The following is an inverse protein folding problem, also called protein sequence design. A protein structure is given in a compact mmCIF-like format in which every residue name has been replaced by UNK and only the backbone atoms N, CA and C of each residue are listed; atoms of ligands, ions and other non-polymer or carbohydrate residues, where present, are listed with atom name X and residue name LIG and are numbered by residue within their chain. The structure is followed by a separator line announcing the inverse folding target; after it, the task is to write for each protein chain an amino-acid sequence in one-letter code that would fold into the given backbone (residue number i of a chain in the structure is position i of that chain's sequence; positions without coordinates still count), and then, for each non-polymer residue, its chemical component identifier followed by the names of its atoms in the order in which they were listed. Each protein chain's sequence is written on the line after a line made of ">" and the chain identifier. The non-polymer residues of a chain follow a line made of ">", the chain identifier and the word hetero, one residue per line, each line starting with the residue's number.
data_IF_634556905405
#
_entry.id   IF_634556905405
#
_cell.length_a   1.000
_cell.length_b   1.000
_cell.length_c   1.000
_cell.angle_alpha   90.00
_cell.angle_beta   90.00
_cell.angle_gamma   90.00
#
_symmetry.space_group_name_H-M   'P 1'
#
loop_
_entity.id
_entity.type
_entity.pdbx_description
1 polymer ?
#
# COMPACT_ATOMS: atom_id res chain seq x y z
N UNK A 1 63.86 47.31 8.83
CA UNK A 1 63.38 46.04 9.53
C UNK A 1 61.54 46.94 10.15
N UNK A 2 60.41 46.49 9.35
CA UNK A 2 59.48 47.51 10.00
C UNK A 2 58.22 45.85 9.52
N UNK A 3 58.27 45.28 11.12
CA UNK A 3 57.01 43.98 10.85
C UNK A 3 55.24 44.72 11.57
N UNK A 4 54.43 44.68 11.20
CA UNK A 4 53.06 44.96 11.82
C UNK A 4 52.64 43.57 12.34
N UNK A 5 52.14 43.89 13.80
CA UNK A 5 51.31 42.80 14.04
C UNK A 5 50.23 42.24 13.67
N UNK A 6 49.30 40.98 14.26
CA UNK A 6 48.34 40.43 13.26
C UNK A 6 47.55 40.94 13.31
N UNK A 7 45.81 40.32 12.68
CA UNK A 7 44.62 40.51 13.05
C UNK A 7 44.19 39.52 13.02
N UNK A 8 43.02 39.16 13.68
CA UNK A 8 42.16 38.25 14.61
C UNK A 8 41.03 38.71 15.08
N UNK A 9 39.84 38.06 14.77
CA UNK A 9 38.47 38.37 15.24
C UNK A 9 37.05 38.63 14.74
N UNK A 10 36.78 37.83 13.54
CA UNK A 10 36.08 38.05 13.07
C UNK A 10 34.45 37.09 13.85
N UNK A 11 33.53 37.44 14.21
CA UNK A 11 32.40 37.14 14.79
C UNK A 11 31.80 36.35 13.91
N UNK A 12 30.59 35.33 14.57
CA UNK A 12 29.85 34.44 13.96
C UNK A 12 28.78 35.12 12.94
N UNK A 13 28.52 35.34 11.41
CA UNK A 13 27.40 35.71 11.06
C UNK A 13 25.83 35.63 11.76
N UNK A 14 25.41 36.51 11.88
CA UNK A 14 23.55 36.34 11.68
C UNK A 14 22.98 35.15 10.72
N UNK A 15 22.06 34.73 10.75
CA UNK A 15 21.74 33.71 9.80
C UNK A 15 20.61 34.51 9.02
N UNK A 16 20.60 34.24 7.45
CA UNK A 16 19.59 35.19 6.37
C UNK A 16 18.30 34.59 6.70
N UNK A 17 17.47 34.88 6.82
CA UNK A 17 15.75 34.68 7.21
C UNK A 17 15.09 34.67 5.56
N UNK A 18 15.87 34.51 4.82
CA UNK A 18 15.36 34.32 3.33
C UNK A 18 15.72 33.38 2.57
N UNK A 19 16.83 32.15 3.48
CA UNK A 19 17.11 30.78 2.74
C UNK A 19 15.88 29.46 3.18
N UNK A 20 15.45 29.09 2.00
CA UNK A 20 14.21 27.74 2.73
C UNK A 20 15.10 26.56 3.24
N UNK A 21 16.23 26.58 3.53
CA UNK A 21 17.13 25.40 3.82
C UNK A 21 17.13 25.72 5.36
N UNK A 22 17.05 26.71 5.77
CA UNK A 22 17.30 27.03 7.47
C UNK A 22 15.88 26.80 8.32
N UNK A 23 15.15 26.47 7.55
CA UNK A 23 13.62 26.54 7.75
C UNK A 23 13.36 24.94 8.40
N UNK A 24 13.79 24.45 7.50
CA UNK A 24 13.89 22.90 7.42
C UNK A 24 14.98 22.25 8.71
N UNK A 25 15.68 22.86 8.61
CA UNK A 25 16.79 22.35 9.71
C UNK A 25 15.81 22.86 10.77
N UNK A 26 15.49 23.40 11.14
CA UNK A 26 14.85 23.86 12.64
C UNK A 26 13.51 23.32 12.88
N UNK A 27 12.88 22.73 12.05
CA UNK A 27 12.05 22.16 12.31
C UNK A 27 12.52 20.26 12.32
N UNK A 28 13.36 20.13 11.86
CA UNK A 28 13.92 18.47 12.31
C UNK A 28 14.52 18.96 13.79
N UNK A 29 15.14 19.69 14.43
CA UNK A 29 15.55 20.00 15.66
C UNK A 29 14.52 20.08 16.47
N UNK A 30 13.30 20.80 16.37
CA UNK A 30 11.78 20.91 17.16
C UNK A 30 11.06 19.68 17.20
N UNK A 31 11.68 18.78 16.04
CA UNK A 31 10.49 17.39 15.74
C UNK A 31 11.07 16.28 16.83
N UNK A 32 12.48 16.31 16.89
CA UNK A 32 13.29 15.50 17.59
C UNK A 32 13.15 15.74 19.32
N UNK A 33 12.49 16.06 19.86
CA UNK A 33 12.21 16.35 21.36
C UNK A 33 10.75 15.65 21.58
N UNK A 34 10.08 15.16 20.16
CA UNK A 34 8.39 14.53 20.94
C UNK A 34 8.81 13.24 21.45
N UNK A 35 8.44 12.76 22.96
CA UNK A 35 8.45 11.55 23.48
C UNK A 35 6.79 10.89 22.89
N UNK A 36 7.11 9.64 21.99
CA UNK A 36 5.76 9.18 21.59
C UNK A 36 4.89 8.08 22.79
N UNK A 37 4.25 8.52 23.36
CA UNK A 37 3.32 7.90 24.28
C UNK A 37 3.53 6.95 24.84
N UNK A 38 4.35 5.72 25.23
CA UNK A 38 4.79 4.61 25.43
C UNK A 38 3.54 3.44 26.10
N UNK A 39 2.45 4.48 26.55
CA UNK A 39 1.92 4.21 27.78
C UNK A 39 0.30 3.56 26.78
N UNK A 40 0.69 3.97 25.40
CA UNK A 40 -0.69 4.07 24.51
C UNK A 40 -0.31 2.63 23.65
N UNK A 41 1.08 2.14 23.72
CA UNK A 41 1.70 1.51 22.76
C UNK A 41 1.69 0.07 24.08
N UNK A 42 1.93 0.34 24.44
CA UNK A 42 1.98 -0.97 25.99
C UNK A 42 0.41 -1.46 26.35
N UNK A 43 -0.32 -0.23 26.31
CA UNK A 43 -1.97 -0.69 26.30
C UNK A 43 -2.26 -1.69 25.19
N UNK A 44 -2.17 -1.39 24.30
CA UNK A 44 -2.08 -2.43 22.81
C UNK A 44 -1.82 -3.39 23.20
N UNK A 45 -0.44 -4.06 23.27
CA UNK A 45 0.17 -5.48 23.55
C UNK A 45 -0.51 -5.74 24.36
N UNK A 46 -0.83 -5.72 25.92
CA UNK A 46 -1.06 -6.43 26.83
C UNK A 46 -2.79 -6.86 26.32
N UNK A 47 -4.03 -6.14 25.60
CA UNK A 47 -4.73 -6.67 24.61
C UNK A 47 -4.42 -7.86 24.09
N UNK A 48 -3.74 -7.56 22.98
CA UNK A 48 -3.33 -8.74 22.28
C UNK A 48 -2.85 -10.29 22.85
N UNK A 49 -2.52 -10.20 23.99
CA UNK A 49 -1.65 -11.49 24.53
C UNK A 49 -2.78 -11.99 25.23
N UNK A 50 -4.19 -11.59 25.45
CA UNK A 50 -5.30 -12.21 26.24
C UNK A 50 -6.51 -12.37 25.29
N UNK A 51 -6.22 -12.44 23.73
CA UNK A 51 -7.53 -12.79 22.93
C UNK A 51 -6.86 -13.62 22.06
N UNK A 52 -5.22 -14.16 21.96
CA UNK A 52 -5.18 -15.19 21.34
C UNK A 52 -5.46 -16.63 20.72
N UNK A 53 -6.60 -17.16 21.62
CA UNK A 53 -7.08 -18.02 22.00
C UNK A 53 -7.96 -18.61 20.97
N UNK A 54 -8.29 -18.53 20.01
CA UNK A 54 -9.25 -18.83 19.16
C UNK A 54 -8.51 -19.04 17.18
N UNK A 55 -7.10 -19.27 17.62
CA UNK A 55 -6.12 -20.09 16.57
C UNK A 55 -6.78 -21.32 16.11
N UNK A 56 -8.44 -21.11 15.74
CA UNK A 56 -8.96 -22.65 15.02
C UNK A 56 -9.07 -22.65 13.15
N UNK A 57 -8.92 -21.23 12.88
CA UNK A 57 -8.70 -21.22 11.36
C UNK A 57 -7.68 -22.00 10.72
N UNK A 58 -7.17 -22.99 10.49
CA UNK A 58 -6.08 -23.46 9.55
C UNK A 58 -6.30 -23.07 8.18
N UNK A 59 -6.17 -21.97 7.62
CA UNK A 59 -6.71 -21.65 6.64
C UNK A 59 -5.98 -22.80 5.77
N UNK A 60 -7.22 -23.18 4.46
CA UNK A 60 -7.13 -24.70 3.76
C UNK A 60 -6.34 -23.65 3.04
N UNK A 61 -5.25 -24.09 1.64
CA UNK A 61 -4.27 -23.55 1.09
C UNK A 61 -5.65 -23.56 -0.23
N UNK A 62 -6.05 -22.01 -0.91
CA UNK A 62 -6.79 -22.35 -1.74
C UNK A 62 -6.60 -23.31 -2.86
N UNK A 63 -7.32 -24.26 -2.91
CA UNK A 63 -7.64 -25.55 -3.74
C UNK A 63 -8.40 -25.13 -5.01
N UNK A 64 -8.26 -25.43 -6.11
CA UNK A 64 -9.54 -25.98 -7.20
C UNK A 64 -10.72 -26.17 -6.52
N UNK A 65 -12.00 -25.84 -7.54
CA UNK A 65 -13.23 -26.38 -6.59
C UNK A 65 -13.07 -27.83 -6.78
N UNK A 66 -13.69 -28.57 -5.99
CA UNK A 66 -14.20 -29.67 -6.21
C UNK A 66 -15.52 -29.79 -7.19
N UNK A 67 -16.32 -28.92 -7.01
CA UNK A 67 -17.74 -28.84 -8.29
C UNK A 67 -16.90 -28.63 -9.50
N UNK A 68 -16.84 -29.46 -10.46
CA UNK A 68 -16.68 -29.20 -11.59
C UNK A 68 -17.42 -28.17 -12.06
N UNK A 69 -18.60 -28.01 -12.07
CA UNK A 69 -19.09 -27.04 -13.11
C UNK A 69 -18.58 -25.27 -12.28
N UNK A 70 -18.60 -25.23 -10.65
CA UNK A 70 -17.88 -24.44 -10.22
C UNK A 70 -16.49 -24.26 -10.93
N UNK A 71 -15.43 -24.97 -10.61
CA UNK A 71 -14.05 -24.96 -11.25
C UNK A 71 -14.26 -24.74 -13.38
N UNK A 72 -15.06 -25.17 -13.73
CA UNK A 72 -15.39 -24.77 -15.25
C UNK A 72 -15.52 -23.36 -15.42
N UNK A 73 -16.82 -22.55 -14.75
CA UNK A 73 -17.22 -21.40 -14.45
C UNK A 73 -15.75 -20.43 -13.84
N UNK A 74 -15.46 -21.11 -13.14
CA UNK A 74 -13.55 -20.17 -12.81
C UNK A 74 -13.03 -20.08 -13.57
N UNK A 75 -12.66 -21.18 -14.38
CA UNK A 75 -11.37 -21.34 -15.84
C UNK A 75 -12.14 -20.38 -16.63
N UNK A 76 -13.55 -20.34 -17.14
CA UNK A 76 -14.39 -19.23 -18.25
C UNK A 76 -13.71 -17.81 -17.56
N UNK A 77 -14.34 -17.30 -16.33
CA UNK A 77 -13.50 -16.09 -16.16
C UNK A 77 -12.46 -16.02 -16.25
N UNK A 78 -11.26 -16.63 -15.62
CA UNK A 78 -10.24 -16.65 -16.00
C UNK A 78 -9.56 -16.33 -17.11
N UNK A 79 -10.15 -17.12 -18.34
CA UNK A 79 -10.18 -17.17 -19.80
C UNK A 79 -10.31 -15.75 -20.29
N UNK A 80 -11.09 -15.44 -19.78
CA UNK A 80 -12.34 -13.94 -20.08
C UNK A 80 -11.18 -12.94 -19.50
N UNK A 81 -10.29 -13.10 -18.50
CA UNK A 81 -9.69 -11.90 -17.56
C UNK A 81 -8.28 -11.79 -18.57
N UNK A 82 -7.26 -12.91 -18.72
CA UNK A 82 -6.37 -13.56 -19.58
C UNK A 82 -6.69 -12.63 -21.15
N UNK A 83 -7.67 -12.50 -21.35
CA UNK A 83 -7.46 -12.25 -22.94
C UNK A 83 -7.17 -10.23 -23.08
N UNK A 84 -7.44 -10.11 -21.65
CA UNK A 84 -6.89 -8.66 -21.82
C UNK A 84 -5.79 -8.48 -21.54
N UNK A 85 -5.49 -7.04 -21.43
CA UNK A 85 -3.99 -6.68 -21.35
C UNK A 85 -3.31 -7.37 -20.02
N UNK A 86 -2.20 -8.09 -20.22
CA UNK A 86 -1.47 -8.43 -18.67
C UNK A 86 -0.76 -7.32 -18.20
N UNK A 87 -1.17 -7.62 -16.36
CA UNK A 87 -0.09 -6.99 -15.30
C UNK A 87 1.40 -6.32 -16.02
N UNK A 88 1.81 -6.90 -17.00
CA UNK A 88 3.33 -6.22 -17.45
C UNK A 88 3.06 -5.24 -18.61
N UNK A 89 1.98 -4.93 -18.56
CA UNK A 89 1.30 -3.78 -19.58
C UNK A 89 1.28 -2.54 -18.22
N UNK A 90 2.04 -1.38 -18.56
CA UNK A 90 1.81 -0.04 -17.97
C UNK A 90 0.79 0.53 -19.10
N UNK A 91 0.50 1.82 -18.62
CA UNK A 91 -0.33 2.83 -19.41
C UNK A 91 0.16 3.92 -18.00
N UNK A 92 0.48 4.44 -18.53
CA UNK A 92 0.96 6.11 -17.21
C UNK A 92 -0.76 6.71 -17.06
N UNK A 93 -1.69 6.48 -17.03
CA UNK A 93 -3.01 6.54 -16.68
C UNK A 93 -4.06 5.76 -15.55
N UNK A 94 -5.02 6.48 -14.74
CA UNK A 94 -6.09 5.82 -13.44
C UNK A 94 -7.02 6.21 -14.85
N UNK A 95 -7.56 6.77 -15.97
CA UNK A 95 -8.45 7.05 -16.44
C UNK A 95 -9.65 5.32 -16.69
N UNK A 96 -9.30 4.54 -17.26
CA UNK A 96 -9.97 3.54 -17.28
C UNK A 96 -10.26 2.84 -15.98
N UNK A 97 -9.73 2.67 -15.18
CA UNK A 97 -10.30 2.47 -13.83
C UNK A 97 -11.19 3.61 -12.66
N UNK A 98 -10.63 4.83 -13.52
CA UNK A 98 -11.46 5.41 -12.58
C UNK A 98 -12.91 5.56 -13.30
N UNK A 99 -13.04 5.59 -14.82
CA UNK A 99 -14.26 5.62 -15.31
C UNK A 99 -15.19 4.18 -15.22
N UNK A 100 -14.32 3.06 -14.61
CA UNK A 100 -15.34 1.97 -13.74
C UNK A 100 -15.47 1.72 -12.48
N UNK A 101 -14.95 2.97 -11.79
CA UNK A 101 -15.74 3.16 -10.69
C UNK A 101 -16.63 4.32 -10.33
N UNK A 102 -16.57 5.17 -11.34
CA UNK A 102 -17.78 6.35 -11.77
C UNK A 102 -19.22 5.25 -11.71
N UNK A 103 -18.54 4.19 -13.22
CA UNK A 103 -20.22 3.71 -12.95
C UNK A 103 -20.51 2.29 -12.18
N UNK A 104 -19.93 2.03 -11.08
CA UNK A 104 -20.03 1.12 -10.09
C UNK A 104 -20.24 2.13 -9.01
N UNK A 105 -20.62 3.41 -8.96
CA UNK A 105 -21.31 4.44 -8.32
C UNK A 105 -19.51 4.05 -7.10
N UNK A 106 -18.51 4.37 -7.24
CA UNK A 106 -17.37 4.70 -6.54
C UNK A 106 -17.20 3.49 -5.14
N UNK A 107 -17.50 2.30 -5.32
CA UNK A 107 -17.21 1.35 -4.03
C UNK A 107 -15.94 1.32 -3.22
N UNK A 108 -15.22 1.77 -4.05
CA UNK A 108 -14.02 2.36 -3.00
C UNK A 108 -13.68 3.28 -2.16
N UNK A 109 -14.42 4.20 -2.17
CA UNK A 109 -14.68 5.23 -1.25
C UNK A 109 -15.71 4.73 -0.01
N UNK A 110 -16.31 3.77 -0.35
CA UNK A 110 -17.32 3.12 0.80
C UNK A 110 -16.52 2.73 2.34
N UNK A 111 -15.60 2.84 2.18
CA UNK A 111 -14.37 2.28 3.65
C UNK A 111 -13.02 3.23 3.87
N UNK A 112 -12.37 2.81 4.88
CA UNK A 112 -11.55 3.45 5.05
C UNK A 112 -9.98 2.32 4.54
N UNK A 113 -8.78 2.83 3.81
CA UNK A 113 -8.27 1.86 3.15
C UNK A 113 -6.32 2.23 3.64
N UNK A 114 -5.81 1.21 3.61
CA UNK A 114 -4.31 1.27 4.01
C UNK A 114 -3.81 1.03 2.54
N UNK A 115 -2.96 1.90 2.54
CA UNK A 115 -2.30 1.69 1.12
C UNK A 115 -1.02 1.16 0.96
N UNK A 116 -0.26 0.00 0.15
CA UNK A 116 0.57 -0.40 0.62
C UNK A 116 1.60 -0.20 -0.99
N UNK A 117 2.87 0.23 -0.97
CA UNK A 117 3.70 0.46 -2.10
C UNK A 117 5.03 0.10 -1.81
N UNK A 118 5.76 0.03 -2.84
CA UNK A 118 7.01 -0.64 -2.09
C UNK A 118 7.78 -1.56 -3.27
N UNK A 119 8.94 -1.89 -3.18
CA UNK A 119 10.08 -2.86 -4.26
C UNK A 119 9.52 -4.41 -3.36
N UNK A 120 10.14 -4.70 -2.12
CA UNK A 120 9.79 -5.85 -1.37
C UNK A 120 9.20 -5.70 -0.71
N UNK A 121 8.58 -7.06 0.09
CA UNK A 121 7.70 -7.15 1.25
C UNK A 121 6.14 -6.59 1.23
N UNK A 122 5.63 -6.23 0.19
CA UNK A 122 4.31 -5.00 -0.12
C UNK A 122 3.73 -6.35 0.67
N UNK A 123 3.48 -7.93 -0.09
CA UNK A 123 2.40 -8.75 0.54
C UNK A 123 2.23 -8.86 1.48
N UNK A 124 3.85 -9.23 2.41
CA UNK A 124 3.94 -9.78 3.48
C UNK A 124 3.30 -8.52 4.66
N UNK A 125 3.73 -7.54 4.52
CA UNK A 125 3.30 -6.39 4.88
C UNK A 125 1.40 -5.80 5.42
N UNK A 126 1.49 -6.43 3.86
CA UNK A 126 -0.21 -6.94 3.78
C UNK A 126 -1.31 -7.46 4.59
N UNK A 127 -0.55 -8.53 4.35
CA UNK A 127 -0.85 -9.86 5.88
C UNK A 127 -0.72 -9.60 6.91
N UNK A 128 0.20 -9.05 7.10
CA UNK A 128 0.32 -8.82 8.48
C UNK A 128 -0.46 -7.56 9.07
N UNK A 129 -0.37 -6.36 8.48
CA UNK A 129 -2.06 -5.41 8.66
C UNK A 129 -3.17 -5.91 8.45
N UNK A 130 -2.92 -6.89 8.12
CA UNK A 130 -4.87 -7.66 7.68
C UNK A 130 -4.90 -8.53 9.35
N UNK A 131 -3.99 -9.54 9.32
CA UNK A 131 -4.21 -10.23 10.87
C UNK A 131 -4.05 -9.50 12.04
N UNK A 132 -3.07 -7.71 12.34
CA UNK A 132 -3.31 -6.93 13.02
C UNK A 132 -4.99 -6.69 13.14
N UNK A 133 -5.52 -6.00 12.46
CA UNK A 133 -6.69 -5.29 12.74
C UNK A 133 -7.91 -6.89 12.53
N UNK A 134 -7.81 -7.59 12.21
CA UNK A 134 -8.63 -8.91 12.72
C UNK A 134 -8.53 -9.40 13.90
N UNK A 135 -7.27 -8.86 14.58
CA UNK A 135 -6.58 -9.27 16.38
C UNK A 135 -8.01 -7.90 16.98
N UNK A 136 -7.77 -6.95 16.18
CA UNK A 136 -8.74 -6.03 16.62
C UNK A 136 -10.36 -6.16 16.67
N UNK A 137 -10.86 -7.27 16.14
CA UNK A 137 -12.31 -7.58 15.87
C UNK A 137 -13.14 -6.63 14.52
N UNK A 138 -11.90 -6.16 13.49
CA UNK A 138 -12.47 -5.74 12.12
C UNK A 138 -13.02 -6.41 11.39
N UNK A 139 -13.59 -6.30 10.69
CA UNK A 139 -13.82 -6.82 8.96
C UNK A 139 -12.59 -6.39 8.46
N UNK A 140 -12.24 -6.99 7.61
CA UNK A 140 -11.06 -6.56 6.63
C UNK A 140 -11.19 -7.20 5.24
N UNK A 141 -11.13 -6.51 4.32
CA UNK A 141 -10.41 -6.69 2.65
C UNK A 141 -9.33 -6.29 3.03
N UNK A 142 -8.82 -7.42 1.98
CA UNK A 142 -7.51 -7.59 1.04
C UNK A 142 -7.35 -7.55 0.19
N UNK A 143 -6.85 -6.85 -1.18
CA UNK A 143 -6.40 -6.60 -2.02
C UNK A 143 -4.95 -7.35 -1.86
N UNK A 144 -4.34 -8.37 -3.26
CA UNK A 144 -2.79 -8.40 -2.96
C UNK A 144 -2.07 -9.26 -4.76
N UNK A 145 -1.29 -8.46 -4.94
CA UNK A 145 -0.70 -9.85 -6.20
C UNK A 145 0.59 -9.97 -5.95
N UNK A 146 1.39 -10.78 -6.76
CA UNK A 146 0.60 -12.10 -7.99
C UNK A 146 0.28 -12.79 -6.85
N UNK A 147 -0.85 -13.91 -7.45
CA UNK A 147 -1.25 -14.94 -6.60
C UNK A 147 -0.02 -16.23 -7.13
N UNK A 148 -0.31 -16.98 -5.87
CA UNK A 148 0.46 -18.42 -6.24
C UNK A 148 0.03 -19.39 -6.74
N UNK A 149 -0.90 -19.65 -6.32
CA UNK A 149 -2.07 -20.79 -6.48
C UNK A 149 -3.14 -20.76 -7.36
N UNK A 150 -4.01 -19.85 -6.89
CA UNK A 150 -5.45 -19.88 -6.77
C UNK A 150 -5.95 -18.29 -7.33
N UNK A 151 -6.36 -17.52 -8.45
CA UNK A 151 -6.53 -16.23 -8.66
C UNK A 151 -7.59 -15.74 -7.50
N UNK A 152 -7.92 -16.68 -6.90
CA UNK A 152 -8.95 -15.81 -5.45
C UNK A 152 -8.08 -15.35 -4.16
N UNK A 153 -7.06 -15.83 -4.01
CA UNK A 153 -5.79 -15.38 -3.49
C UNK A 153 -5.79 -14.45 -3.17
N UNK A 154 -6.32 -13.69 -4.63
CA UNK A 154 -5.73 -12.06 -4.81
C UNK A 154 -6.84 -10.87 -4.02
N UNK A 155 -7.85 -11.51 -4.09
CA UNK A 155 -9.00 -11.32 -2.96
C UNK A 155 -9.75 -12.02 -1.61
N UNK A 156 -9.52 -11.15 -0.69
CA UNK A 156 -9.54 -11.49 0.47
C UNK A 156 -10.82 -10.83 1.53
N UNK A 157 -11.30 -11.60 1.99
CA UNK A 157 -12.40 -10.79 3.40
C UNK A 157 -12.37 -11.75 4.67
N UNK A 158 -12.16 -11.24 5.31
CA UNK A 158 -11.97 -11.69 7.15
C UNK A 158 -10.60 -12.95 6.87
N UNK A 159 -9.85 -12.34 6.46
CA UNK A 159 -8.43 -12.99 6.72
C UNK A 159 -8.11 -13.81 5.84
N UNK A 160 -9.41 -14.76 5.10
CA UNK A 160 -9.35 -15.46 3.98
C UNK A 160 -9.78 -15.42 2.33
N UNK A 161 -9.32 -15.85 1.42
CA UNK A 161 -9.50 -15.74 0.04
C UNK A 161 -10.84 -15.54 -0.04
N UNK A 162 -11.42 -14.78 -1.23
CA UNK A 162 -12.72 -15.47 -1.64
C UNK A 162 -13.07 -16.39 -2.20
N UNK A 163 -14.60 -17.52 -1.87
CA UNK A 163 -14.74 -18.78 -2.66
C UNK A 163 -14.59 -18.46 -3.98
N UNK A 164 -14.30 -19.47 -4.88
CA UNK A 164 -14.71 -19.81 -6.16
C UNK A 164 -15.87 -18.87 -6.95
N UNK A 165 -17.44 -19.34 -6.31
CA UNK A 165 -18.11 -19.01 -6.37
C UNK A 165 -18.66 -17.72 -6.41
N UNK A 166 -17.90 -16.79 -5.11
CA UNK A 166 -18.10 -15.55 -4.43
C UNK A 166 -16.78 -14.78 -5.62
N UNK A 167 -16.01 -15.25 -6.15
CA UNK A 167 -14.98 -14.72 -7.23
C UNK A 167 -15.83 -14.61 -8.68
N UNK A 168 -16.75 -15.50 -9.22
CA UNK A 168 -17.21 -15.61 -10.13
C UNK A 168 -19.12 -14.81 -10.25
N UNK A 169 -19.69 -14.85 -9.12
CA UNK A 169 -20.73 -13.53 -8.88
C UNK A 169 -20.37 -12.32 -9.08
N UNK A 170 -19.13 -12.17 -7.92
CA UNK A 170 -18.47 -10.76 -8.24
C UNK A 170 -17.86 -10.04 -9.60
N UNK A 171 -17.36 -11.18 -10.26
CA UNK A 171 -17.08 -10.96 -11.75
C UNK A 171 -18.83 -10.70 -12.39
N UNK A 172 -19.38 -11.31 -12.41
CA UNK A 172 -20.31 -11.49 -13.07
C UNK A 172 -21.59 -10.25 -13.35
N UNK A 173 -21.09 -9.48 -11.31
CA UNK A 173 -22.09 -8.84 -11.35
C UNK A 173 -21.69 -7.76 -11.87
N UNK A 174 -20.03 -7.32 -11.71
CA UNK A 174 -19.49 -5.90 -12.81
C UNK A 174 -18.88 -6.12 -13.90
N UNK A 175 -19.49 -7.35 -14.62
CA UNK A 175 -19.41 -7.66 -15.73
C UNK A 175 -20.07 -6.82 -17.43
N UNK A 176 -21.14 -6.46 -16.77
CA UNK A 176 -21.88 -5.25 -17.43
C UNK A 176 -21.72 -3.84 -18.13
N UNK A 177 -21.31 -3.19 -16.34
CA UNK A 177 -19.95 -2.22 -16.33
C UNK A 177 -18.91 -2.43 -17.20
N UNK A 178 -18.21 -3.33 -16.56
CA UNK A 178 -16.35 -3.19 -17.88
C UNK A 178 -17.43 -3.31 -18.98
N UNK A 179 -17.88 -4.05 -19.65
CA UNK A 179 -18.32 -4.13 -21.09
C UNK A 179 -18.75 -2.53 -21.65
N UNK A 180 -19.43 -2.02 -20.70
CA UNK A 180 -19.55 -0.66 -21.23
C UNK A 180 -18.66 0.35 -20.73
N UNK A 181 -17.28 0.30 -20.31
CA UNK A 181 -15.97 1.08 -20.09
C UNK A 181 -15.04 0.73 -21.36
N UNK A 182 -15.06 -0.72 -21.49
CA UNK A 182 -14.48 -0.95 -22.72
C UNK A 182 -14.76 -0.19 -23.75
N UNK A 183 -16.24 -0.41 -24.13
CA UNK A 183 -17.05 0.43 -25.33
C UNK A 183 -16.89 1.49 -25.57
N UNK A 184 -16.28 2.86 -24.47
CA UNK A 184 -15.93 3.76 -24.54
C UNK A 184 -14.56 4.53 -24.63
N UNK A 185 -13.42 3.20 -24.23
CA UNK A 185 -12.31 3.90 -24.12
C UNK A 185 -11.57 3.09 -25.52
N UNK A 186 -10.53 3.84 -25.90
CA UNK A 186 -9.91 3.44 -26.73
C UNK A 186 -9.14 1.85 -26.69
N UNK A 187 -8.81 1.50 -25.74
CA UNK A 187 -8.31 0.21 -25.04
C UNK A 187 -9.20 -0.71 -24.02
N UNK A 188 -9.64 -1.88 -23.75
CA UNK A 188 -10.19 -2.10 -23.15
C UNK A 188 -9.43 -1.97 -21.30
N UNK A 189 -10.36 -2.12 -20.11
CA UNK A 189 -9.61 -2.53 -18.92
C UNK A 189 -8.65 -3.53 -18.93
N UNK A 190 -7.47 -3.59 -18.10
CA UNK A 190 -6.52 -4.39 -18.55
C UNK A 190 -7.06 -5.60 -17.50
N UNK A 191 -6.00 -6.66 -17.68
CA UNK A 191 -6.51 -7.73 -16.53
C UNK A 191 -6.46 -7.42 -14.92
N UNK A 192 -5.71 -6.59 -14.60
CA UNK A 192 -5.15 -5.50 -13.26
C UNK A 192 -6.63 -4.47 -12.84
N UNK A 193 -6.59 -4.13 -13.86
CA UNK A 193 -7.76 -2.63 -13.61
C UNK A 193 -9.40 -3.62 -13.28
N UNK A 194 -9.60 -4.67 -13.97
CA UNK A 194 -10.80 -5.45 -13.76
C UNK A 194 -10.74 -6.05 -12.65
N UNK A 195 -9.37 -6.65 -12.06
CA UNK A 195 -9.34 -7.50 -10.25
C UNK A 195 -9.29 -6.36 -9.17
N UNK A 196 -8.75 -5.21 -9.85
CA UNK A 196 -8.98 -4.07 -8.70
C UNK A 196 -10.57 -3.35 -8.30
N UNK A 197 -11.26 -3.46 -9.76
CA UNK A 197 -12.57 -3.22 -9.38
C UNK A 197 -13.16 -4.25 -8.99
N UNK A 198 -12.96 -5.50 -9.62
CA UNK A 198 -13.64 -7.00 -8.41
C UNK A 198 -13.92 -7.06 -6.96
N UNK A 199 -12.14 -6.51 -6.61
CA UNK A 199 -11.97 -6.47 -5.09
C UNK A 199 -12.41 -5.20 -4.31
N UNK A 200 -12.61 -3.66 -5.07
CA UNK A 200 -13.51 -2.92 -4.51
C UNK A 200 -14.87 -3.15 -4.11
N UNK A 201 -15.42 -3.65 -5.47
CA UNK A 201 -17.01 -4.25 -5.25
C UNK A 201 -17.36 -5.39 -4.10
N UNK A 202 -16.28 -6.52 -4.29
CA UNK A 202 -16.44 -7.05 -3.32
C UNK A 202 -16.15 -6.77 -1.55
N UNK A 203 -15.54 -5.59 -1.61
CA UNK A 203 -15.51 -5.33 -0.16
C UNK A 203 -16.51 -4.25 0.22
N UNK A 204 -17.35 -3.33 -0.49
CA UNK A 204 -18.40 -2.78 -0.02
C UNK A 204 -19.39 -3.58 -0.41
N UNK A 205 -19.43 -4.70 -1.03
CA UNK A 205 -20.64 -5.65 -0.84
C UNK A 205 -20.81 -6.44 0.60
N UNK A 206 -19.76 -6.13 0.88
CA UNK A 206 -19.47 -7.07 2.16
C UNK A 206 -18.52 -6.62 3.49
N UNK A 207 -19.34 -5.37 3.76
CA UNK A 207 -19.23 -3.93 4.15
C UNK A 207 -18.08 -4.27 5.39
N UNK A 208 -16.94 -3.94 4.52
CA UNK A 208 -15.42 -4.45 5.33
C UNK A 208 -15.36 -2.72 6.29
N UNK A 209 -14.71 -3.06 7.22
CA UNK A 209 -14.18 -1.66 8.00
C UNK A 209 -12.77 -1.24 7.95
N UNK A 210 -11.92 -2.07 6.81
CA UNK A 210 -11.09 -1.36 6.60
C UNK A 210 -10.35 -2.50 5.32
N UNK A 211 -10.03 -1.40 4.43
CA UNK A 211 -9.13 -2.69 3.25
C UNK A 211 -7.73 -2.24 3.61
N UNK A 212 -7.34 -3.26 2.93
CA UNK A 212 -5.86 -3.61 2.43
C UNK A 212 -5.01 -3.36 1.60
N UNK A 213 -4.65 -2.43 0.48
CA UNK A 213 -4.67 -2.42 -0.79
C UNK A 213 -3.15 -2.36 -1.20
N UNK A 214 -2.73 -3.69 -1.49
CA UNK A 214 -1.44 -3.59 -2.45
C UNK A 214 -1.14 -3.02 -3.87
N UNK A 215 -0.64 -2.11 -4.25
CA UNK A 215 -0.03 -1.67 -5.52
C UNK A 215 0.57 -2.55 -5.96
N UNK A 216 0.22 -2.97 -7.37
CA UNK A 216 0.62 -3.66 -8.44
C UNK A 216 1.97 -3.34 -8.90
N UNK A 217 1.88 -2.21 -9.30
CA UNK A 217 3.24 -1.76 -9.39
C UNK A 217 3.00 -0.41 -9.65
N UNK A 218 4.66 0.30 -9.31
CA UNK A 218 4.59 2.18 -9.22
C UNK A 218 4.12 2.28 -8.04
N UNK A 219 3.14 3.15 -8.31
CA UNK A 219 1.97 3.97 -7.30
C UNK A 219 1.17 4.59 -7.83
N UNK A 220 1.75 5.77 -8.67
CA UNK A 220 0.98 7.16 -9.18
C UNK A 220 0.36 6.67 -10.24
N UNK A 221 0.25 5.98 -11.65
CA UNK A 221 -0.80 5.51 -12.25
C UNK A 221 -0.87 3.51 -11.89
N UNK A 222 -0.90 3.10 -10.49
CA UNK A 222 -1.57 2.09 -10.28
C UNK A 222 -2.35 1.99 -10.49
N UNK A 223 -3.42 1.29 -10.87
CA UNK A 223 -4.86 0.63 -10.70
C UNK A 223 -5.76 0.71 -9.54
N UNK A 224 -4.81 0.73 -8.36
CA UNK A 224 -5.48 0.51 -7.20
C UNK A 224 -5.58 2.35 -6.32
N UNK A 225 -4.67 3.26 -7.47
CA UNK A 225 -4.62 4.47 -6.77
C UNK A 225 -5.88 5.00 -7.77
N UNK A 226 -7.15 4.78 -7.28
CA UNK A 226 -8.06 5.70 -7.17
C UNK A 226 -8.70 5.22 -5.88
N UNK A 227 -8.29 4.66 -5.01
CA UNK A 227 -8.36 4.84 -3.19
C UNK A 227 -7.73 6.11 -3.17
N UNK A 228 -8.49 7.08 -1.89
CA UNK A 228 -8.10 7.90 -1.20
C UNK A 228 -7.04 7.28 0.39
N UNK A 229 -6.27 6.64 0.46
CA UNK A 229 -5.76 6.25 1.09
C UNK A 229 -5.47 6.50 2.56
N UNK A 230 -6.37 6.28 3.91
CA UNK A 230 -6.14 7.17 4.71
C UNK A 230 -4.76 7.02 5.33
N UNK A 231 -4.20 5.58 5.20
CA UNK A 231 -2.66 4.94 5.51
C UNK A 231 -1.77 4.54 4.18
N UNK A 232 -0.93 5.40 3.85
CA UNK A 232 -0.07 4.88 2.71
C UNK A 232 1.43 4.24 3.80
N UNK A 233 1.46 3.33 3.06
CA UNK A 233 2.49 2.57 3.53
C UNK A 233 3.92 2.12 2.58
N UNK A 234 5.10 2.85 2.70
CA UNK A 234 5.98 2.40 1.98
C UNK A 234 7.22 1.40 2.25
N UNK A 235 6.61 0.15 2.13
CA UNK A 235 8.13 -0.89 2.02
C UNK A 235 9.15 -0.66 1.18
N UNK A 236 10.38 -1.30 1.59
CA UNK A 236 11.49 -1.10 1.31
C UNK A 236 11.59 -0.57 -0.55
N UNK A 237 11.99 0.45 -0.90
CA UNK A 237 12.45 0.71 -2.31
C UNK A 237 13.95 0.03 -2.43
N UNK A 238 13.65 -0.60 -4.04
CA UNK A 238 15.16 -0.93 -4.30
C UNK A 238 14.82 -0.60 -5.82
N UNK A 239 15.67 -1.25 -6.98
CA UNK A 239 15.76 -1.57 -7.89
C UNK A 239 15.17 -2.58 -8.48
N UNK A 240 13.91 -2.38 -9.10
CA UNK A 240 13.11 -3.07 -10.08
C UNK A 240 12.07 -2.42 -11.02
N UNK A 241 11.75 -3.17 -12.37
CA UNK A 241 10.86 -2.54 -13.06
C UNK A 241 11.60 -1.12 -13.63
N UNK A 242 13.66 -1.11 -13.87
CA UNK A 242 13.20 0.03 -14.46
C UNK A 242 13.81 0.59 -15.50
N UNK A 243 12.99 -0.67 -16.66
CA UNK A 243 12.63 -0.36 -17.54
C UNK A 243 11.65 0.65 -18.22
N UNK A 244 10.48 0.98 -16.69
CA UNK A 244 9.46 1.60 -16.45
C UNK A 244 9.58 2.86 -15.82
N UNK A 245 10.07 2.40 -13.89
CA UNK A 245 9.82 3.20 -13.11
C UNK A 245 11.27 4.18 -12.83
N UNK A 246 12.57 3.99 -13.61
CA UNK A 246 13.43 4.68 -13.53
C UNK A 246 14.67 3.74 -12.93
N UNK A 247 15.75 4.37 -13.34
CA UNK A 247 16.97 3.58 -13.11
C UNK A 247 17.75 3.67 -11.48
N UNK A 248 17.18 4.46 -11.17
CA UNK A 248 17.54 4.71 -9.70
C UNK A 248 16.35 5.25 -8.55
N UNK A 249 16.64 4.75 -6.97
CA UNK A 249 15.70 4.54 -6.46
C UNK A 249 14.46 6.00 -5.85
N UNK A 250 15.60 6.90 -6.30
CA UNK A 250 14.82 8.41 -6.13
C UNK A 250 13.78 8.53 -7.34
N UNK A 251 14.27 7.96 -8.84
CA UNK A 251 12.91 7.47 -9.75
C UNK A 251 11.73 6.88 -9.18
N UNK A 252 11.99 5.77 -9.09
CA UNK A 252 11.44 4.93 -8.47
C UNK A 252 10.52 5.46 -7.19
N UNK A 253 10.93 5.65 -6.31
CA UNK A 253 10.48 6.67 -5.28
C UNK A 253 9.29 7.37 -5.71
N UNK A 254 9.54 8.27 -6.69
CA UNK A 254 8.64 9.44 -7.48
C UNK A 254 7.27 9.06 -7.61
N UNK A 255 7.60 7.61 -8.69
CA UNK A 255 6.21 6.93 -9.05
C UNK A 255 5.52 6.19 -7.89
N UNK A 256 6.10 5.74 -6.69
CA UNK A 256 5.70 5.25 -5.41
C UNK A 256 4.94 6.31 -4.90
N UNK A 257 5.26 7.40 -4.93
CA UNK A 257 4.75 8.04 -3.80
C UNK A 257 3.45 8.48 -4.43
N UNK A 258 2.98 8.68 -5.35
CA UNK A 258 1.71 8.78 -6.10
C UNK A 258 0.86 8.60 -5.12
N UNK A 259 0.98 7.27 -4.19
CA UNK A 259 -0.16 6.83 -3.39
C UNK A 259 0.00 7.77 -2.28
N UNK A 260 0.87 8.53 -1.55
CA UNK A 260 0.40 9.15 -0.37
C UNK A 260 -0.27 10.76 -0.98
N UNK A 261 -1.03 10.57 0.09
CA UNK A 261 -2.60 11.43 -0.28
C UNK A 261 -2.31 12.60 0.69
N UNK A 262 -3.35 13.65 0.14
CA UNK A 262 -3.67 14.55 1.21
C UNK A 262 -3.80 14.50 2.70
N UNK A 263 -3.04 14.47 3.72
CA UNK A 263 -3.56 14.56 4.80
C UNK A 263 -3.33 13.33 5.97
N UNK A 264 -2.46 12.37 4.96
CA UNK A 264 -2.49 10.88 5.07
C UNK A 264 -1.63 10.64 6.00
N UNK A 265 -1.74 9.16 6.97
CA UNK A 265 -0.82 8.88 7.62
C UNK A 265 0.52 7.86 6.61
N UNK A 266 1.45 8.25 6.92
CA UNK A 266 2.46 7.64 5.74
C UNK A 266 3.71 6.71 6.79
N UNK A 267 3.81 5.90 6.44
CA UNK A 267 4.39 4.82 7.20
C UNK A 267 5.46 4.21 6.34
N UNK A 268 6.59 4.32 6.86
CA UNK A 268 7.93 4.22 5.54
C UNK A 268 9.17 3.29 6.51
N UNK A 269 9.44 2.24 5.70
CA UNK A 269 10.43 1.62 5.94
C UNK A 269 11.42 2.14 6.01
N UNK A 270 12.69 1.75 6.17
CA UNK A 270 14.04 2.13 5.82
C UNK A 270 14.32 2.59 4.29
N UNK A 271 14.96 3.46 3.78
CA UNK A 271 15.05 3.69 2.56
C UNK A 271 16.05 4.03 1.71
N UNK A 272 16.45 4.18 0.94
CA UNK A 272 17.80 5.11 0.32
C UNK A 272 17.22 6.31 0.21
N UNK A 273 18.41 6.91 0.40
CA UNK A 273 18.92 8.40 1.20
C UNK A 273 18.08 9.09 -0.22
N UNK A 274 18.19 8.78 -1.81
CA UNK A 274 17.47 10.03 -2.63
C UNK A 274 16.02 9.53 -2.88
N UNK A 275 15.99 8.17 -2.20
CA UNK A 275 14.29 7.63 -2.15
C UNK A 275 13.37 8.54 -1.01
N UNK A 276 14.02 8.61 0.03
CA UNK A 276 13.81 9.20 1.49
C UNK A 276 13.46 10.46 1.04
N UNK A 277 13.83 11.50 0.47
CA UNK A 277 13.99 12.37 0.27
C UNK A 277 13.05 12.72 -1.02
N UNK A 278 12.79 12.07 -2.09
CA UNK A 278 11.61 12.36 -2.71
C UNK A 278 10.25 11.44 -1.84
N UNK A 279 10.11 10.97 -0.95
CA UNK A 279 8.79 10.74 -0.11
C UNK A 279 8.61 11.38 1.01
N UNK A 280 9.41 11.84 1.53
CA UNK A 280 9.40 13.18 2.51
C UNK A 280 8.98 15.01 1.99
N UNK A 281 9.54 14.89 0.61
CA UNK A 281 8.89 16.39 -0.09
C UNK A 281 8.05 15.60 -0.33
N UNK A 282 6.99 14.40 -1.03
CA UNK A 282 6.01 14.35 -1.30
C UNK A 282 4.78 14.60 0.21
N UNK A 283 5.23 14.03 1.10
CA UNK A 283 4.68 14.06 2.09
C UNK A 283 4.19 15.32 2.88
N UNK A 284 5.15 16.30 2.58
CA UNK A 284 5.11 17.82 2.98
C UNK A 284 4.09 18.20 1.95
N UNK A 285 4.45 18.08 0.94
CA UNK A 285 3.75 18.85 -0.17
C UNK A 285 2.05 18.33 -0.35
N UNK A 286 1.41 17.74 0.36
CA UNK A 286 -0.06 17.67 0.97
C UNK A 286 -0.12 17.19 1.91
N UNK A 287 0.23 17.57 3.00
CA UNK A 287 0.14 17.89 4.33
C UNK A 287 0.02 16.43 5.26
N UNK A 288 0.82 15.29 4.60
CA UNK A 288 1.08 14.23 5.47
C UNK A 288 1.80 14.06 6.89
N UNK A 289 1.34 13.51 7.61
CA UNK A 289 1.94 13.08 8.69
C UNK A 289 2.94 11.57 8.56
N UNK A 290 4.10 11.59 8.62
CA UNK A 290 5.38 10.62 8.53
C UNK A 290 5.93 10.22 9.57
N UNK A 291 5.83 8.82 9.67
CA UNK A 291 6.59 7.81 10.79
C UNK A 291 7.52 6.73 9.95
N UNK A 292 8.97 6.81 10.40
CA UNK A 292 10.10 6.19 9.47
C UNK A 292 10.59 4.72 10.50
N UNK A 293 11.06 3.89 10.00
CA UNK A 293 11.62 3.30 10.93
C UNK A 293 12.82 3.72 11.14
N UNK A 294 13.43 3.27 12.23
CA UNK A 294 14.90 3.89 13.03
C UNK A 294 14.82 5.35 13.79
N UNK A 295 13.30 5.62 13.26
CA UNK A 295 13.79 7.56 13.68
C UNK A 295 11.82 7.27 14.80
N UNK A 296 10.60 7.07 14.24
CA UNK A 296 9.42 7.21 15.15
C UNK A 296 9.13 5.80 15.66
N UNK A 297 9.45 5.14 14.76
CA UNK A 297 9.33 3.65 15.14
C UNK A 297 10.40 2.44 14.76
N UNK A 298 10.31 1.22 15.73
CA UNK A 298 11.63 0.54 15.29
C UNK A 298 11.13 -0.95 15.98
N UNK A 299 11.33 -1.95 15.43
CA UNK A 299 11.36 -3.45 15.94
C UNK A 299 12.51 -3.32 17.01
N UNK A 300 11.87 -3.74 18.19
CA UNK A 300 13.02 -4.17 19.84
C UNK A 300 13.73 -5.31 19.53
N UNK A 301 12.68 -6.67 18.91
CA UNK A 301 13.34 -7.83 18.72
C UNK A 301 12.96 -8.57 17.95
N UNK A 302 14.06 -9.17 16.79
CA UNK A 302 13.12 -10.13 16.02
C UNK A 302 14.40 -11.54 16.05
N UNK A 303 13.69 -12.62 15.90
CA UNK A 303 14.17 -13.90 15.90
C UNK A 303 13.62 -14.87 14.87
N UNK A 304 14.35 -16.02 14.89
CA UNK A 304 13.65 -16.93 14.05
C UNK A 304 13.07 -17.86 14.85
N UNK A 305 12.14 -18.06 14.29
CA UNK A 305 10.67 -19.45 14.61
C UNK A 305 10.30 -20.34 14.44
N UNK A 306 9.82 -21.45 14.73
CA UNK A 306 9.60 -22.46 13.86
C UNK A 306 8.39 -22.01 12.83
N UNK A 307 9.12 -22.25 11.09
CA UNK A 307 7.95 -21.91 10.30
C UNK A 307 7.46 -20.39 10.16
N UNK A 308 8.78 -19.22 10.51
CA UNK A 308 8.17 -18.08 10.47
C UNK A 308 9.48 -17.36 11.11
N UNK A 309 8.88 -16.09 11.73
CA UNK A 309 9.89 -14.82 12.81
C UNK A 309 8.74 -14.45 13.91
N UNK A 310 9.92 -14.23 14.86
CA UNK A 310 9.20 -14.26 16.58
C UNK A 310 9.54 -12.25 16.25
N UNK A 311 8.35 -11.62 16.22
CA UNK A 311 8.50 -10.00 17.11
C UNK A 311 7.80 -9.97 17.60
N UNK A 312 8.66 -8.59 18.28
CA UNK A 312 8.14 -8.32 19.66
C UNK A 312 8.65 -6.67 20.47
#
# INVERSE_FOLDING_TARGET
>A
MSELPPHDSSEPDEPDPSDPHGLFDEIIAAETDRDPDLAVIEAGSRTLRTQGADAGRQADVPARPADPEVDKALREVESELASRWGETKLEPSVSRIAALMDVLGEPQRAYPSIHITGTNGKTSTARMIEALLGAFDLRTGRYTSPHVQSITERISLDGAPISAERFIETYNDIKPYIEMVDGQQEYRLSFFEVLTGMAYAAFADSPVDVAVVEVGMGGSWDATNVIDGDVAVVTPIDLDHTDRLGETPGEIATEKAGIIKQDATVILAQQPVDAAQVLLKKAVEVDATVAREGLEFGVVARQVAVGGQLIT
#
